data_IF_763694996661
#
_entry.id   IF_763694996661
#
_cell.length_a   1.000
_cell.length_b   1.000
_cell.length_c   1.000
_cell.angle_alpha   90.00
_cell.angle_beta   90.00
_cell.angle_gamma   90.00
#
_symmetry.space_group_name_H-M   'P 1'
#
loop_
_entity.id
_entity.type
_entity.pdbx_description
1 polymer ?
#
# COMPACT_ATOMS: atom_id res chain seq x y z
N UNK A 1 -10.86 7.57 -0.76
CA UNK A 1 -10.05 6.20 0.08
C UNK A 1 -11.02 5.02 -0.15
N UNK A 2 -10.71 4.00 0.24
CA UNK A 2 -11.08 2.74 1.25
C UNK A 2 -10.80 2.58 2.40
N UNK A 3 -11.18 2.31 3.61
CA UNK A 3 -10.85 1.90 4.62
C UNK A 3 -11.02 0.39 5.18
N UNK A 4 -9.97 -0.37 5.76
CA UNK A 4 -10.92 -2.16 5.62
C UNK A 4 -10.28 -1.67 7.17
N UNK A 5 -11.30 -2.26 8.44
CA UNK A 5 -10.98 -2.46 9.42
C UNK A 5 -11.17 -3.99 9.37
N UNK A 6 -9.92 -4.40 10.45
CA UNK A 6 -10.11 -5.69 11.09
C UNK A 6 -11.42 -6.60 11.97
N UNK A 7 -11.94 -7.14 12.09
CA UNK A 7 -12.48 -7.78 12.47
C UNK A 7 -12.28 -8.22 14.00
N UNK A 8 -12.89 -7.51 15.33
CA UNK A 8 -12.36 -7.92 16.86
C UNK A 8 -11.59 -9.51 16.95
N UNK A 9 -11.70 -10.04 15.92
CA UNK A 9 -11.18 -11.46 16.33
C UNK A 9 -10.28 -11.25 15.39
N UNK A 10 -9.45 -10.58 14.74
CA UNK A 10 -8.74 -10.21 13.47
C UNK A 10 -7.24 -9.23 13.74
N UNK A 11 -6.26 -9.82 13.49
CA UNK A 11 -4.90 -8.70 13.51
C UNK A 11 -4.89 -8.30 12.30
N UNK A 12 -4.03 -7.31 11.82
CA UNK A 12 -4.03 -6.27 10.77
C UNK A 12 -2.51 -7.35 9.65
N UNK A 13 -2.18 -8.28 10.10
CA UNK A 13 -1.52 -9.20 9.84
C UNK A 13 -1.93 -10.29 8.97
N UNK A 14 -2.59 -10.74 9.71
CA UNK A 14 -3.88 -11.58 9.46
C UNK A 14 -4.95 -11.48 8.07
N UNK A 15 -5.37 -9.81 8.30
CA UNK A 15 -6.00 -9.17 7.19
C UNK A 15 -5.21 -8.91 5.88
N UNK A 16 -3.81 -8.73 5.98
CA UNK A 16 -2.93 -9.09 4.73
C UNK A 16 -2.84 -10.12 4.33
N UNK A 17 -2.83 -11.09 4.97
CA UNK A 17 -2.50 -12.23 4.50
C UNK A 17 -4.36 -12.91 4.05
N UNK A 18 -5.18 -12.67 4.30
CA UNK A 18 -6.55 -12.60 4.00
C UNK A 18 -6.82 -12.04 2.61
N UNK A 19 -6.13 -10.94 2.51
CA UNK A 19 -6.33 -9.90 1.55
C UNK A 19 -5.59 -9.83 0.02
N UNK A 20 -6.21 -10.93 -0.74
CA UNK A 20 -5.99 -10.66 -2.03
C UNK A 20 -6.93 -9.56 -3.26
N UNK A 21 -6.02 -9.85 -4.19
CA UNK A 21 -6.90 -8.64 -5.40
C UNK A 21 -7.93 -9.02 -5.62
N UNK A 22 -8.66 -10.50 -5.64
CA UNK A 22 -9.90 -10.76 -5.91
C UNK A 22 -10.78 -9.99 -5.24
N UNK A 23 -10.97 -10.40 -4.05
CA UNK A 23 -11.29 -10.52 -2.48
C UNK A 23 -11.53 -8.66 -2.21
N UNK A 24 -10.49 -8.29 -2.43
CA UNK A 24 -10.80 -6.35 -2.34
C UNK A 24 -11.49 -5.90 -3.66
N UNK A 25 -11.28 -6.53 -4.86
CA UNK A 25 -11.72 -6.18 -5.60
C UNK A 25 -13.73 -6.34 -5.44
N UNK A 26 -14.35 -7.76 -4.84
CA UNK A 26 -15.25 -7.80 -5.07
C UNK A 26 -15.64 -7.03 -3.72
N UNK A 27 -15.08 -6.78 -2.44
CA UNK A 27 -15.61 -6.04 -1.68
C UNK A 27 -16.08 -4.70 -1.98
N UNK A 28 -15.15 -4.26 -2.40
CA UNK A 28 -15.67 -2.63 -3.38
C UNK A 28 -16.27 -2.53 -3.91
N UNK A 29 -16.58 -3.90 -5.22
CA UNK A 29 -18.14 -3.48 -6.33
C UNK A 29 -18.84 -4.01 -5.16
N UNK A 30 -19.42 -4.15 -4.14
CA UNK A 30 -20.86 -4.97 -3.61
C UNK A 30 -20.91 -3.80 -2.66
N UNK A 31 -19.87 -2.50 -2.51
CA UNK A 31 -20.07 -1.80 -1.14
C UNK A 31 -21.17 -0.94 -1.43
N UNK A 32 -22.09 -0.89 -0.31
CA UNK A 32 -23.07 0.04 -0.36
C UNK A 32 -23.21 1.49 -0.16
N UNK A 33 -24.37 2.61 -0.28
CA UNK A 33 -24.36 3.45 0.44
C UNK A 33 -24.94 3.46 1.82
N UNK A 34 -24.28 4.07 2.97
CA UNK A 34 -25.56 4.12 3.86
C UNK A 34 -24.59 4.84 4.67
N UNK A 35 -25.62 5.44 5.94
CA UNK A 35 -25.11 6.32 6.28
C UNK A 35 -24.49 5.57 8.16
N UNK A 36 -23.48 5.62 8.76
CA UNK A 36 -22.27 5.23 9.60
C UNK A 36 -21.84 6.31 10.29
N UNK A 37 -21.63 6.05 11.70
CA UNK A 37 -20.77 6.91 12.61
C UNK A 37 -19.21 6.19 12.24
N UNK A 38 -18.80 7.38 11.87
CA UNK A 38 -17.10 6.93 11.46
C UNK A 38 -16.34 8.49 12.04
N UNK A 39 -15.25 7.65 12.55
CA UNK A 39 -14.05 7.78 13.30
C UNK A 39 -12.95 7.76 12.46
N UNK A 40 -12.23 8.70 12.02
CA UNK A 40 -11.41 8.45 10.90
C UNK A 40 -9.57 9.16 11.52
N UNK A 41 -8.43 8.48 12.05
CA UNK A 41 -7.64 9.36 12.56
C UNK A 41 -6.71 10.42 11.74
N UNK A 42 -6.46 11.96 11.76
CA UNK A 42 -5.56 12.68 11.59
C UNK A 42 -4.22 12.00 11.10
N UNK A 43 -3.65 11.68 10.44
CA UNK A 43 -2.54 11.09 10.02
C UNK A 43 -1.60 11.83 8.61
N UNK A 44 -0.42 11.60 8.99
CA UNK A 44 0.70 11.99 7.89
C UNK A 44 1.55 10.83 7.86
N UNK A 45 1.77 10.07 6.52
CA UNK A 45 2.79 9.32 6.19
C UNK A 45 3.78 9.93 5.42
N UNK A 46 5.12 10.01 6.15
CA UNK A 46 6.19 10.29 5.03
C UNK A 46 7.34 9.02 4.93
N UNK A 47 7.26 8.35 3.72
CA UNK A 47 8.62 7.22 3.99
C UNK A 47 9.02 7.25 2.48
N UNK A 48 10.57 6.24 3.28
CA UNK A 48 11.10 6.38 1.74
C UNK A 48 11.92 4.67 1.92
N UNK A 49 11.73 4.32 0.85
CA UNK A 49 12.33 2.87 0.88
C UNK A 49 13.25 2.36 -0.60
N UNK A 50 14.12 1.87 0.26
CA UNK A 50 14.93 1.13 -0.88
C UNK A 50 14.55 -0.25 -1.21
N UNK A 51 13.55 -0.44 -2.55
CA UNK A 51 13.11 -1.81 -2.72
C UNK A 51 14.01 -2.74 -3.97
N UNK A 52 15.08 -2.93 -3.62
CA UNK A 52 16.42 -3.32 -4.06
C UNK A 52 16.31 -4.67 -3.78
N UNK A 53 16.17 -5.19 -2.24
CA UNK A 53 15.49 -6.60 -1.59
C UNK A 53 14.61 -6.87 -2.05
N UNK A 54 13.73 -6.18 -1.54
CA UNK A 54 11.82 -6.39 -2.02
C UNK A 54 11.89 -7.13 -3.51
N UNK A 55 12.42 -6.03 -4.75
CA UNK A 55 12.44 -6.83 -6.13
C UNK A 55 13.13 -8.08 -6.40
N UNK A 56 14.16 -8.32 -6.18
CA UNK A 56 15.37 -9.21 -6.16
C UNK A 56 14.55 -10.56 -5.45
N UNK A 57 13.99 -10.55 -3.86
CA UNK A 57 13.17 -11.45 -3.61
C UNK A 57 11.83 -12.11 -4.37
N UNK A 58 11.75 -10.78 -5.04
CA UNK A 58 10.60 -11.60 -5.72
C UNK A 58 10.34 -12.13 -7.63
N UNK A 59 12.17 -12.38 -7.75
CA UNK A 59 12.84 -12.74 -8.53
C UNK A 59 13.30 -11.96 -9.50
N UNK A 60 13.49 -10.66 -9.92
CA UNK A 60 14.15 -9.90 -10.37
C UNK A 60 15.69 -9.68 -10.14
N UNK A 61 16.02 -10.68 -10.55
CA UNK A 61 17.54 -10.70 -10.26
C UNK A 61 18.59 -9.84 -11.21
N UNK A 62 18.61 -10.09 -12.67
CA UNK A 62 19.42 -9.72 -13.66
C UNK A 62 19.39 -8.31 -13.18
N UNK A 63 18.60 -7.66 -13.58
CA UNK A 63 19.02 -6.07 -13.26
C UNK A 63 19.80 -5.67 -12.38
N UNK A 64 20.14 -6.77 -11.21
CA UNK A 64 21.44 -5.91 -10.01
C UNK A 64 22.54 -6.05 -10.38
N UNK A 65 22.75 -7.06 -11.71
CA UNK A 65 23.71 -7.70 -11.87
C UNK A 65 24.20 -6.92 -13.21
N UNK A 66 23.92 -6.69 -14.35
CA UNK A 66 23.95 -6.09 -15.96
C UNK A 66 22.98 -6.43 -17.00
N UNK A 67 23.46 -6.57 -17.73
CA UNK A 67 22.43 -6.63 -18.79
C UNK A 67 21.92 -5.62 -19.38
N UNK A 68 22.64 -4.43 -19.28
CA UNK A 68 21.59 -3.09 -19.84
C UNK A 68 22.77 -2.72 -21.13
N UNK A 69 23.40 -3.78 -22.03
CA UNK A 69 23.64 -2.95 -23.46
C UNK A 69 23.17 -2.33 -24.08
N UNK A 70 21.83 -2.29 -24.11
CA UNK A 70 20.94 -1.56 -24.81
C UNK A 70 20.70 0.33 -24.17
N UNK A 71 21.26 0.44 -23.25
CA UNK A 71 21.48 1.75 -22.45
C UNK A 71 22.98 2.54 -22.56
N UNK A 72 23.88 1.33 -22.47
CA UNK A 72 25.29 2.37 -22.63
C UNK A 72 25.76 0.36 -23.03
N UNK A 73 27.08 1.01 -23.90
CA UNK A 73 28.24 -0.01 -24.00
C UNK A 73 28.89 -0.49 -22.53
N UNK A 74 29.10 0.54 -21.49
CA UNK A 74 29.38 0.11 -20.90
C UNK A 74 28.64 -0.81 -19.73
N UNK A 75 29.31 -1.57 -18.70
CA UNK A 75 28.81 -2.28 -17.86
C UNK A 75 27.97 -2.00 -16.82
N UNK A 76 26.96 -1.95 -16.86
CA UNK A 76 25.50 -0.60 -16.28
C UNK A 76 25.03 -1.98 -15.09
N UNK A 77 24.51 -1.85 -13.94
CA UNK A 77 23.94 -2.15 -13.30
C UNK A 77 22.68 -1.19 -12.53
N UNK A 78 22.05 -1.52 -11.84
CA UNK A 78 20.99 -0.97 -11.22
C UNK A 78 21.42 -1.52 -9.52
N UNK A 79 21.58 -0.26 -9.42
CA UNK A 79 22.19 -0.24 -7.17
C UNK A 79 21.30 -0.04 -6.53
N UNK A 80 20.43 0.65 -6.76
CA UNK A 80 19.11 0.60 -5.52
C UNK A 80 17.59 1.37 -6.78
N UNK A 81 16.94 0.80 -6.22
CA UNK A 81 15.69 1.19 -6.41
C UNK A 81 14.88 2.05 -5.37
N UNK A 82 14.39 3.46 -5.46
CA UNK A 82 14.23 4.40 -3.84
C UNK A 82 12.59 5.03 -4.21
N UNK A 83 12.21 4.36 -3.52
CA UNK A 83 10.55 4.89 -3.87
C UNK A 83 10.29 5.55 -2.20
N UNK A 84 10.22 6.95 -2.54
CA UNK A 84 9.64 8.20 -1.62
C UNK A 84 7.89 8.12 -1.63
N UNK A 85 7.25 8.71 -0.59
CA UNK A 85 5.68 8.47 -0.96
C UNK A 85 5.21 9.00 0.27
N UNK A 86 4.54 10.19 0.21
CA UNK A 86 3.90 11.41 1.19
C UNK A 86 2.57 10.77 1.09
N UNK A 87 2.09 10.57 2.14
CA UNK A 87 0.08 10.83 2.37
C UNK A 87 -0.23 11.67 3.35
N UNK A 88 -0.77 12.40 3.45
CA UNK A 88 -2.02 13.43 4.63
C UNK A 88 -3.66 13.53 4.42
N UNK A 89 -3.68 12.72 4.90
CA UNK A 89 -5.47 12.73 5.69
C UNK A 89 -5.86 13.84 6.73
N UNK A 90 -6.49 14.73 6.87
CA UNK A 90 -6.80 15.42 7.78
C UNK A 90 -8.52 15.12 8.25
N UNK A 91 -8.59 13.97 8.99
CA UNK A 91 -9.47 13.56 9.26
C UNK A 91 -9.35 13.55 10.91
N UNK A 92 -10.71 13.56 11.99
CA UNK A 92 -10.63 13.73 13.16
C UNK A 92 -10.49 12.04 13.94
N UNK A 93 -9.85 11.98 14.92
CA UNK A 93 -10.08 10.84 15.90
C UNK A 93 -10.10 9.39 15.03
N UNK A 94 -9.84 8.08 15.72
CA UNK A 94 -9.50 6.90 15.69
C UNK A 94 -8.68 5.94 16.25
N UNK A 95 -8.94 5.29 16.76
CA UNK A 95 -8.24 4.74 18.25
C UNK A 95 -7.58 3.04 17.76
N UNK A 96 -7.80 2.57 16.29
CA UNK A 96 -7.70 1.81 15.77
C UNK A 96 -6.77 1.35 14.83
N UNK A 97 -5.82 -0.12 14.75
CA UNK A 97 -5.14 -0.16 13.22
C UNK A 97 -6.03 -0.77 11.95
N UNK A 98 -5.22 0.23 10.72
CA UNK A 98 -6.37 -0.12 9.34
C UNK A 98 -5.92 -0.53 8.42
N UNK A 99 -6.31 -0.91 7.41
CA UNK A 99 -5.81 -0.84 6.01
C UNK A 99 -6.44 0.20 4.97
N UNK A 100 -5.71 1.13 4.86
CA UNK A 100 -6.14 1.65 3.66
C UNK A 100 -5.79 1.64 1.92
N UNK A 101 -7.14 1.92 1.23
CA UNK A 101 -6.66 2.10 -0.15
C UNK A 101 -6.92 3.19 -0.98
N UNK A 102 -5.82 4.15 -2.07
CA UNK A 102 -6.50 4.93 -2.34
C UNK A 102 -6.59 4.87 -3.82
N UNK A 103 -7.07 4.87 -4.42
CA UNK A 103 -8.28 3.98 -5.91
C UNK A 103 -8.08 5.10 -6.85
N UNK A 104 -8.46 4.94 -8.09
CA UNK A 104 -9.37 5.49 -9.30
C UNK A 104 -10.09 5.27 -9.33
N UNK A 105 -11.53 5.74 -9.08
CA UNK A 105 -12.73 4.90 -9.24
C UNK A 105 -13.00 4.39 -10.37
N UNK A 106 -12.97 4.74 -11.81
CA UNK A 106 -13.48 3.89 -13.16
C UNK A 106 -12.70 3.12 -13.59
N UNK A 107 -11.22 2.90 -13.64
CA UNK A 107 -10.43 1.64 -14.05
C UNK A 107 -10.14 0.66 -12.75
N UNK A 108 -10.36 1.35 -11.35
CA UNK A 108 -9.96 0.16 -9.86
C UNK A 108 -9.00 0.52 -9.78
N UNK A 109 -7.66 1.03 -10.77
CA UNK A 109 -5.75 1.00 -10.26
C UNK A 109 -5.85 1.53 -8.72
N UNK A 110 -4.79 0.70 -8.08
CA UNK A 110 -4.45 1.52 -6.77
C UNK A 110 -3.58 1.84 -6.98
N UNK A 111 -3.51 3.56 -6.10
CA UNK A 111 -3.05 4.92 -6.51
C UNK A 111 -2.10 4.50 -5.51
N UNK A 112 -2.31 4.35 -3.75
CA UNK A 112 -1.51 4.07 -2.70
C UNK A 112 -2.30 2.78 -1.81
N UNK A 113 -1.18 2.24 -1.37
CA UNK A 113 -1.87 1.23 -0.36
C UNK A 113 -1.02 1.44 0.91
N UNK A 114 -1.54 1.00 1.91
CA UNK A 114 -0.84 1.33 3.65
C UNK A 114 -1.62 0.39 4.46
N UNK A 115 -0.83 0.37 5.66
CA UNK A 115 -1.20 0.51 6.82
C UNK A 115 -1.20 1.07 7.95
N UNK A 116 -2.40 2.06 8.61
CA UNK A 116 -1.77 2.03 10.19
C UNK A 116 -1.95 1.66 10.89
N UNK A 117 -0.83 1.33 11.97
CA UNK A 117 -0.47 0.58 13.38
C UNK A 117 -0.88 1.40 14.39
N UNK A 118 -0.79 2.47 14.16
CA UNK A 118 -0.44 3.46 15.51
C UNK A 118 -1.44 4.55 15.12
N UNK A 119 -2.54 4.49 15.28
CA UNK A 119 -3.22 5.98 14.50
C UNK A 119 -3.20 6.84 15.86
N UNK A 120 -2.75 8.32 15.92
CA UNK A 120 -2.73 9.46 17.14
C UNK A 120 -4.33 9.44 17.48
N UNK A 121 -4.01 9.94 18.73
CA UNK A 121 -5.48 10.19 19.40
C UNK A 121 -5.99 11.80 19.02
#
# INVERSE_FOLDING_TARGET
MVAVLPSINMNINQLLDYSDSEKLQNAVKNMRWQKVWLKLPRFKIESGFSLARPVRDLGIKQMFSGGFANISDDNLWVSDIIQKTFVEVNEEGTDRPFLYLIREKRIGVILFIGRMDEPCE
#
